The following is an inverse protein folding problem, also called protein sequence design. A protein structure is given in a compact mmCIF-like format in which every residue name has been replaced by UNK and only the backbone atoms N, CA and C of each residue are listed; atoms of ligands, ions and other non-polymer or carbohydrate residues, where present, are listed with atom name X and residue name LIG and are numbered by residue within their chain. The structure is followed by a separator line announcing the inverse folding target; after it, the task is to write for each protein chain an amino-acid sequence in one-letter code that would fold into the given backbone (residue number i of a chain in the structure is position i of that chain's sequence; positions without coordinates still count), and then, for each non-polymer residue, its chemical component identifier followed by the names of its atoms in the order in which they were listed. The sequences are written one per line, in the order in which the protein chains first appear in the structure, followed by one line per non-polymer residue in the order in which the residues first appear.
data_IF_789998496963
#
_entry.id   IF_789998496963
#
_cell.length_a   1.000
_cell.length_b   1.000
_cell.length_c   1.000
_cell.angle_alpha   90.00
_cell.angle_beta   90.00
_cell.angle_gamma   90.00
#
_symmetry.space_group_name_H-M   'P 1'
#
loop_
_entity.id
_entity.type
_entity.pdbx_description
1 polymer ?
#
# COMPACT_ATOMS: atom_id res chain seq x y z
N UNK A 1 10.90 -17.10 12.28
CA UNK A 1 10.04 -15.61 12.52
C UNK A 1 9.96 -15.18 11.46
N UNK A 2 8.67 -15.03 10.62
CA UNK A 2 8.57 -14.34 9.97
C UNK A 2 8.33 -12.93 9.68
N UNK A 3 9.63 -11.81 8.67
CA UNK A 3 9.15 -10.76 8.81
C UNK A 3 7.80 -10.24 8.39
N UNK A 4 7.74 -9.37 8.84
CA UNK A 4 6.46 -8.90 8.61
C UNK A 4 6.69 -7.02 8.17
N UNK A 5 8.23 -6.60 8.19
CA UNK A 5 8.47 -5.70 7.53
C UNK A 5 10.00 -5.47 6.57
N UNK A 6 9.66 -5.03 5.74
CA UNK A 6 11.25 -4.73 4.99
C UNK A 6 11.28 -3.38 4.51
N UNK A 7 12.01 -2.29 5.29
CA UNK A 7 12.25 -1.03 4.95
C UNK A 7 13.78 -0.98 4.27
N UNK A 8 13.85 -0.24 3.17
CA UNK A 8 15.43 0.28 2.74
C UNK A 8 15.55 1.39 1.85
N UNK A 9 16.04 2.07 2.53
CA UNK A 9 16.45 3.83 2.02
C UNK A 9 17.27 3.42 0.74
N UNK A 10 17.12 5.10 -0.27
CA UNK A 10 17.57 4.96 -1.40
C UNK A 10 17.63 3.82 -1.83
N UNK A 11 16.58 3.14 -2.48
CA UNK A 11 16.02 2.26 -3.44
C UNK A 11 16.27 2.28 -4.96
N UNK A 12 16.27 3.22 -5.56
CA UNK A 12 16.16 3.62 -6.57
C UNK A 12 17.36 4.25 -7.01
N UNK A 13 18.61 4.09 -7.61
CA UNK A 13 20.15 4.91 -7.89
C UNK A 13 19.84 6.25 -8.90
N UNK A 14 18.68 6.29 -9.25
CA UNK A 14 18.00 7.60 -10.11
C UNK A 14 16.77 8.06 -9.57
N UNK A 15 16.06 8.65 -8.43
CA UNK A 15 14.87 8.76 -8.86
C UNK A 15 13.68 9.52 -9.00
N UNK A 16 14.74 10.80 -9.21
CA UNK A 16 14.40 12.13 -10.20
C UNK A 16 14.27 11.47 -11.75
N UNK A 17 14.86 11.24 -12.06
CA UNK A 17 14.73 10.42 -13.25
C UNK A 17 13.45 9.65 -13.79
N UNK A 18 13.26 8.59 -12.67
CA UNK A 18 12.15 8.23 -12.73
C UNK A 18 10.64 8.30 -12.23
N UNK A 19 10.79 9.38 -11.68
CA UNK A 19 9.49 10.27 -11.65
C UNK A 19 9.24 11.20 -12.54
N UNK A 20 10.59 11.67 -13.55
CA UNK A 20 10.32 12.27 -14.38
C UNK A 20 9.46 11.84 -15.72
N UNK A 21 9.94 10.57 -15.87
CA UNK A 21 9.18 9.06 -16.77
C UNK A 21 7.93 9.16 -16.29
N UNK A 22 7.33 9.03 -14.85
CA UNK A 22 5.96 8.81 -14.47
C UNK A 22 5.52 9.83 -14.73
N UNK A 23 6.00 10.73 -14.54
CA UNK A 23 4.66 12.25 -15.19
C UNK A 23 4.59 12.62 -16.48
N UNK A 24 5.32 11.72 -17.40
CA UNK A 24 5.06 11.69 -19.09
C UNK A 24 4.31 10.81 -19.49
N UNK A 25 4.15 9.67 -18.60
CA UNK A 25 3.60 8.43 -19.31
C UNK A 25 2.05 8.56 -18.66
N UNK A 26 1.06 7.83 -19.79
CA UNK A 26 -0.29 7.72 -19.75
C UNK A 26 -0.56 7.38 -18.60
N UNK A 27 -1.89 8.11 -18.00
CA UNK A 27 -2.41 7.41 -16.60
C UNK A 27 -3.69 7.38 -16.78
N UNK A 28 -4.24 6.52 -16.02
CA UNK A 28 -6.03 6.26 -16.05
C UNK A 28 -6.05 6.76 -14.67
N UNK A 29 -7.21 6.84 -14.07
CA UNK A 29 -8.24 7.09 -13.26
C UNK A 29 -8.94 5.69 -12.70
N UNK A 30 -8.18 5.60 -11.29
CA UNK A 30 -8.84 4.19 -10.73
C UNK A 30 -9.74 3.63 -10.78
N UNK A 31 -10.70 2.96 -11.15
CA UNK A 31 -12.03 2.21 -11.56
C UNK A 31 -13.02 3.60 -10.47
N UNK A 32 -13.80 3.87 -10.87
CA UNK A 32 -14.89 4.52 -9.69
C UNK A 32 -15.49 3.82 -8.24
N UNK A 33 -15.67 2.30 -9.15
CA UNK A 33 -15.35 1.62 -7.91
C UNK A 33 -13.85 0.97 -7.05
N UNK A 34 -12.95 1.47 -7.35
CA UNK A 34 -11.37 1.29 -6.52
C UNK A 34 -11.59 2.01 -5.20
N UNK A 35 -10.52 1.14 -4.72
CA UNK A 35 -10.62 1.54 -3.08
C UNK A 35 -9.56 2.36 -2.70
N UNK A 36 -8.85 3.39 -3.94
CA UNK A 36 -7.92 3.96 -3.75
C UNK A 36 -7.91 5.49 -4.74
N UNK A 37 -8.18 6.60 -4.00
CA UNK A 37 -8.09 7.78 -4.67
C UNK A 37 -6.70 8.15 -5.65
N UNK A 38 -7.24 8.77 -6.57
CA UNK A 38 -6.54 9.40 -7.71
C UNK A 38 -6.24 8.56 -8.98
N UNK A 39 -4.95 8.96 -9.86
CA UNK A 39 -4.75 8.62 -11.31
C UNK A 39 -3.51 7.63 -10.80
N UNK A 40 -3.62 6.64 -12.19
CA UNK A 40 -2.49 5.28 -11.55
C UNK A 40 -1.77 5.40 -12.95
N UNK A 41 -0.23 5.16 -13.09
CA UNK A 41 0.42 4.99 -14.92
C UNK A 41 -0.46 3.80 -15.54
N UNK A 42 -0.72 3.92 -16.36
CA UNK A 42 -1.09 2.72 -17.12
C UNK A 42 -0.03 1.39 -17.42
N UNK A 43 0.86 1.88 -17.20
CA UNK A 43 2.36 0.62 -17.29
C UNK A 43 2.97 0.38 -16.09
N UNK A 44 3.31 -0.63 -15.65
CA UNK A 44 4.31 -1.03 -15.00
C UNK A 44 5.53 -1.03 -15.45
N UNK A 45 6.71 -0.11 -14.10
CA UNK A 45 8.05 -0.04 -14.13
C UNK A 45 8.72 -0.93 -13.44
N UNK A 46 8.42 -2.16 -13.54
CA UNK A 46 9.43 -3.21 -12.85
C UNK A 46 9.78 -3.98 -13.98
N UNK A 47 10.90 -4.30 -13.38
CA UNK A 47 11.89 -5.08 -14.47
C UNK A 47 12.24 -6.28 -13.73
N UNK A 48 13.02 -7.49 -14.92
CA UNK A 48 13.69 -8.82 -13.82
C UNK A 48 14.36 -8.70 -12.70
N UNK A 49 15.51 -7.16 -13.12
CA UNK A 49 16.27 -6.72 -12.28
C UNK A 49 15.47 -6.48 -10.92
N UNK A 50 14.51 -5.91 -10.56
CA UNK A 50 13.50 -5.62 -9.55
C UNK A 50 13.07 -7.06 -9.09
N UNK A 51 12.31 -7.88 -9.59
CA UNK A 51 12.19 -9.28 -9.49
C UNK A 51 13.23 -9.75 -8.37
N UNK A 52 14.88 -10.08 -8.90
CA UNK A 52 15.96 -10.39 -8.29
C UNK A 52 16.03 -9.57 -7.08
N UNK A 53 15.72 -8.23 -6.53
CA UNK A 53 16.36 -7.66 -5.51
C UNK A 53 15.10 -7.83 -5.08
N UNK A 54 13.85 -7.82 -5.09
CA UNK A 54 12.46 -8.42 -4.04
C UNK A 54 12.93 -9.99 -3.59
N UNK A 55 13.19 -10.85 -4.33
CA UNK A 55 13.90 -12.70 -3.95
C UNK A 55 14.74 -12.22 -2.95
N UNK A 56 16.01 -11.20 -3.46
CA UNK A 56 16.58 -11.02 -1.67
C UNK A 56 16.27 -10.64 -0.73
N UNK A 57 15.76 -9.42 -1.47
CA UNK A 57 15.14 -8.63 0.15
C UNK A 57 13.80 -9.73 0.89
N UNK A 58 13.05 -10.34 0.05
CA UNK A 58 12.16 -11.21 1.14
C UNK A 58 12.58 -12.37 1.20
N UNK A 59 13.61 -13.19 0.93
CA UNK A 59 14.10 -14.75 1.09
C UNK A 59 13.24 -15.67 0.28
N UNK A 60 12.14 -15.30 -0.87
CA UNK A 60 11.30 -15.63 -1.45
C UNK A 60 12.25 -16.31 -2.57
N UNK A 61 11.58 -17.32 -3.20
CA UNK A 61 12.29 -17.99 -4.08
C UNK A 61 11.70 -17.66 -5.39
N UNK A 62 10.51 -17.60 -5.38
CA UNK A 62 9.57 -16.55 -6.28
C UNK A 62 8.51 -15.74 -6.25
N UNK A 63 8.59 -14.71 -6.75
CA UNK A 63 7.92 -13.40 -6.66
C UNK A 63 7.68 -12.96 -7.79
N UNK A 64 5.97 -12.92 -8.11
CA UNK A 64 5.50 -12.35 -9.21
C UNK A 64 4.88 -11.28 -9.18
N UNK A 65 4.22 -10.91 -9.98
CA UNK A 65 3.12 -9.50 -9.56
C UNK A 65 1.62 -10.36 -9.74
N UNK A 66 1.45 -10.06 -8.50
CA UNK A 66 0.07 -10.71 -7.78
C UNK A 66 -1.24 -9.87 -8.94
N UNK A 67 -1.05 -8.52 -9.10
CA UNK A 67 -2.21 -7.92 -9.32
C UNK A 67 -1.52 -6.64 -10.57
N UNK A 68 -2.19 -6.26 -11.37
CA UNK A 68 -2.48 -5.32 -12.70
C UNK A 68 -2.04 -3.72 -11.88
N UNK A 69 -1.73 -3.41 -10.74
CA UNK A 69 -1.82 -2.25 -10.43
C UNK A 69 0.05 -2.62 -9.32
N UNK A 70 0.41 -3.61 -10.24
CA UNK A 70 1.47 -3.86 -9.42
C UNK A 70 2.75 -3.03 -10.31
N UNK A 71 3.81 -2.41 -9.58
CA UNK A 71 5.10 -1.67 -10.04
C UNK A 71 4.34 -0.29 -10.56
N UNK A 72 3.35 0.27 -11.00
CA UNK A 72 2.61 1.21 -11.15
C UNK A 72 2.64 2.45 -10.47
N UNK A 73 2.57 3.76 -10.39
CA UNK A 73 3.01 5.27 -9.87
C UNK A 73 1.61 5.59 -10.13
N UNK A 74 1.12 5.79 -8.66
CA UNK A 74 0.12 6.12 -8.27
C UNK A 74 0.06 7.87 -7.58
N UNK A 75 -0.59 8.54 -8.27
CA UNK A 75 -0.41 10.32 -8.00
C UNK A 75 -1.72 10.29 -6.93
N UNK A 76 -1.48 10.72 -5.95
CA UNK A 76 -2.89 11.53 -5.09
C UNK A 76 -2.97 12.61 -4.43
N UNK A 77 -3.32 13.28 -4.89
CA UNK A 77 -3.75 14.97 -4.51
C UNK A 77 -4.55 15.07 -3.19
N UNK A 78 -4.78 15.99 -2.53
CA UNK A 78 -4.95 16.33 -1.49
C UNK A 78 -6.83 16.27 -1.02
N UNK A 79 -7.11 16.35 -2.39
CA UNK A 79 -8.57 16.22 -2.70
C UNK A 79 -9.33 15.41 -2.68
N UNK A 80 -8.41 13.94 -3.11
CA UNK A 80 -8.98 13.14 -3.52
C UNK A 80 -9.02 11.89 -2.52
N UNK A 81 -10.58 11.32 -2.89
CA UNK A 81 -10.89 11.08 -1.25
C UNK A 81 -10.74 9.31 -1.38
N UNK A 82 -10.57 8.69 -0.43
CA UNK A 82 -10.44 6.89 -0.52
C UNK A 82 -11.70 6.46 0.07
N UNK A 83 -12.08 5.25 -0.45
CA UNK A 83 -13.06 4.67 -0.07
C UNK A 83 -12.90 3.91 1.17
N UNK A 84 -11.54 3.64 1.47
CA UNK A 84 -10.99 2.93 2.70
C UNK A 84 -9.65 3.94 3.17
N UNK A 85 -10.08 4.15 4.40
CA UNK A 85 -8.73 4.51 5.03
C UNK A 85 -8.07 3.37 5.50
N UNK A 86 -8.43 3.03 6.81
CA UNK A 86 -7.57 1.89 7.12
C UNK A 86 -8.20 0.24 6.24
N UNK A 87 -7.15 -0.35 5.76
CA UNK A 87 -7.82 -1.70 5.31
C UNK A 87 -6.63 -2.83 5.35
N UNK A 88 -6.66 -3.71 4.21
CA UNK A 88 -5.64 -4.77 4.39
C UNK A 88 -5.88 -5.11 2.69
N UNK A 89 -4.27 -5.56 2.29
CA UNK A 89 -4.23 -5.54 0.83
C UNK A 89 -4.54 -7.20 0.13
N UNK A 90 -5.24 -8.28 0.51
CA UNK A 90 -5.07 -9.33 0.18
C UNK A 90 -5.89 -9.79 -1.04
N UNK A 91 -5.25 -10.06 -1.60
CA UNK A 91 -5.86 -11.60 -2.72
C UNK A 91 -5.21 -12.81 -2.19
N UNK A 92 -4.88 -13.67 -2.48
CA UNK A 92 -5.34 -15.07 -2.24
C UNK A 92 -3.54 -15.53 -2.56
N UNK A 93 -2.37 -14.51 -3.56
CA UNK A 93 -1.65 -14.47 -3.98
C UNK A 93 -0.55 -13.89 -3.33
N UNK A 94 -1.39 -12.70 -3.01
CA UNK A 94 -0.09 -11.41 -2.82
C UNK A 94 0.23 -11.88 -1.25
N UNK A 95 1.63 -12.08 -0.95
CA UNK A 95 2.62 -12.47 0.21
C UNK A 95 3.69 -11.14 1.12
N UNK A 96 3.37 -10.06 0.10
CA UNK A 96 4.20 -8.77 0.45
C UNK A 96 3.44 -7.24 -0.70
N UNK A 97 2.75 -6.92 0.23
CA UNK A 97 2.47 -5.53 -0.22
C UNK A 97 2.94 -4.56 0.09
N UNK A 98 3.30 -3.11 -0.56
CA UNK A 98 4.45 -2.13 -0.24
C UNK A 98 4.11 -0.82 -1.41
N UNK A 99 4.75 -0.22 -1.11
CA UNK A 99 5.38 1.60 -1.79
C UNK A 99 7.09 1.59 -1.80
N UNK A 100 6.98 2.39 -2.97
CA UNK A 100 8.39 3.25 -3.03
C UNK A 100 7.64 4.60 -2.69
N UNK A 101 8.21 5.10 -1.93
CA UNK A 101 8.04 7.14 -1.66
C UNK A 101 8.43 7.75 -2.73
N UNK A 102 7.60 8.55 -3.69
CA UNK A 102 8.68 9.40 -4.83
C UNK A 102 8.19 10.70 -4.86
N UNK A 103 7.98 11.20 -4.04
CA UNK A 103 7.72 12.74 -4.05
C UNK A 103 8.76 13.35 -3.11
N UNK A 104 9.78 14.29 -3.39
CA UNK A 104 10.80 14.71 -3.07
C UNK A 104 10.87 15.67 -2.36
N UNK A 105 9.59 16.64 -2.47
CA UNK A 105 9.52 17.18 -1.89
C UNK A 105 7.60 17.48 -1.38
N UNK A 106 7.31 17.03 0.32
CA UNK A 106 6.58 16.84 1.08
C UNK A 106 6.23 17.76 2.20
N UNK A 107 5.27 18.10 2.72
CA UNK A 107 4.97 18.05 3.90
C UNK A 107 5.72 16.82 5.16
N UNK A 108 5.74 17.09 6.17
CA UNK A 108 5.86 16.33 6.89
C UNK A 108 4.61 15.49 7.40
N UNK A 109 4.85 14.42 7.57
CA UNK A 109 3.43 14.10 6.79
C UNK A 109 3.85 11.89 7.29
N UNK A 110 3.14 11.61 8.05
CA UNK A 110 3.28 10.27 7.72
C UNK A 110 3.22 9.42 6.77
N UNK A 111 4.03 8.05 6.91
CA UNK A 111 3.61 7.26 5.81
C UNK A 111 2.89 6.12 5.83
N UNK A 112 3.56 5.14 6.00
CA UNK A 112 2.72 4.07 6.07
C UNK A 112 2.35 3.49 7.63
N UNK A 113 1.38 3.66 8.04
CA UNK A 113 0.59 3.32 9.26
C UNK A 113 0.17 2.24 9.27
N UNK A 114 0.16 1.43 10.74
CA UNK A 114 -0.26 0.37 11.04
C UNK A 114 -1.15 0.53 12.17
N UNK A 115 -2.16 -0.59 12.20
CA UNK A 115 -3.40 -0.49 13.15
C UNK A 115 -3.96 -1.18 13.96
N UNK A 116 -4.54 -1.17 14.91
CA UNK A 116 -5.39 -2.37 16.07
C UNK A 116 -6.58 -1.53 16.45
N UNK A 117 -7.36 -2.09 15.73
CA UNK A 117 -9.38 -2.00 16.29
C UNK A 117 -9.23 -1.69 18.11
N UNK A 118 -10.05 -0.99 18.47
CA UNK A 118 -9.92 -0.71 19.98
C UNK A 118 -10.29 -2.06 20.52
N UNK A 119 -12.00 -1.50 19.86
CA UNK A 119 -12.92 -2.68 20.62
C UNK A 119 -12.89 -4.21 19.73
N UNK A 120 -12.33 -5.05 19.18
CA UNK A 120 -12.33 -5.89 18.79
C UNK A 120 -10.74 -6.43 18.85
N UNK A 121 -9.55 -5.33 19.24
CA UNK A 121 -8.24 -5.55 18.81
C UNK A 121 -7.76 -6.53 17.77
N UNK A 122 -8.39 -6.31 16.36
CA UNK A 122 -8.32 -6.31 15.26
C UNK A 122 -6.98 -5.92 15.01
N UNK A 123 -5.75 -6.42 14.16
CA UNK A 123 -4.55 -5.85 13.83
C UNK A 123 -4.15 -6.83 12.44
N UNK A 124 -4.69 -8.03 12.15
CA UNK A 124 -4.72 -8.72 11.52
C UNK A 124 -5.67 -9.33 10.75
N UNK A 125 -6.01 -9.01 9.48
CA UNK A 125 -7.25 -10.23 9.08
C UNK A 125 -7.06 -11.31 8.69
N UNK A 126 -8.22 -11.71 9.64
CA UNK A 126 -8.07 -13.19 9.49
C UNK A 126 -8.51 -14.51 7.87
N UNK A 127 -7.45 -15.58 8.06
CA UNK A 127 -7.80 -16.08 6.68
C UNK A 127 -8.60 -17.11 7.03
N UNK A 128 -8.70 -17.89 8.02
CA UNK A 128 -9.59 -19.03 8.52
C UNK A 128 -10.52 -19.36 8.90
N UNK A 129 -11.81 -19.79 8.80
CA UNK A 129 -13.27 -20.05 9.24
C UNK A 129 -12.89 -19.16 10.87
N UNK A 130 -12.15 -20.22 11.78
CA UNK A 130 -11.79 -19.80 13.27
C UNK A 130 -11.72 -18.60 13.34
N UNK A 131 -10.95 -17.83 12.68
CA UNK A 131 -10.12 -16.65 13.13
C UNK A 131 -11.27 -15.28 12.47
N UNK A 132 -12.35 -15.93 11.59
CA UNK A 132 -13.59 -15.17 10.99
C UNK A 132 -14.26 -15.20 12.40
N UNK A 133 -15.09 -16.33 12.69
CA UNK A 133 -15.63 -16.39 13.95
C UNK A 133 -15.13 -16.20 14.93
N UNK A 134 -14.04 -15.20 15.59
CA UNK A 134 -13.63 -15.18 16.56
C UNK A 134 -14.00 -13.18 16.59
N UNK A 135 -14.53 -12.94 15.30
CA UNK A 135 -15.01 -11.32 15.46
C UNK A 135 -16.58 -11.46 14.98
N UNK A 136 -17.13 -12.87 15.15
CA UNK A 136 -18.45 -13.07 14.20
C UNK A 136 -18.42 -12.83 12.94
N UNK A 137 -18.06 -12.87 12.35
CA UNK A 137 -17.69 -12.97 10.96
C UNK A 137 -17.79 -14.23 10.25
N UNK A 138 -18.15 -14.53 9.07
CA UNK A 138 -17.92 -15.86 8.21
C UNK A 138 -17.65 -15.74 7.30
N UNK A 139 -16.68 -15.06 6.54
CA UNK A 139 -15.74 -14.70 5.64
C UNK A 139 -15.17 -13.52 5.30
N UNK A 140 -14.46 -13.16 4.53
CA UNK A 140 -13.72 -12.27 4.07
C UNK A 140 -14.75 -10.77 3.65
N UNK A 141 -15.95 -11.16 3.26
CA UNK A 141 -17.45 -10.09 3.09
C UNK A 141 -17.63 -9.78 3.89
N UNK A 142 -17.79 -9.91 5.41
CA UNK A 142 -18.09 -9.64 6.79
C UNK A 142 -17.23 -8.34 7.14
N UNK A 143 -15.57 -9.03 6.86
CA UNK A 143 -14.80 -8.10 7.03
C UNK A 143 -14.76 -7.00 6.42
N UNK A 144 -14.93 -7.26 4.93
CA UNK A 144 -15.16 -5.77 4.13
C UNK A 144 -16.14 -4.77 4.68
N UNK A 145 -17.06 -5.51 4.57
CA UNK A 145 -18.30 -4.68 5.23
C UNK A 145 -17.71 -4.05 6.77
N UNK A 146 -17.69 -4.66 7.39
CA UNK A 146 -16.66 -4.03 8.40
C UNK A 146 -15.98 -2.46 8.50
N UNK A 147 -15.09 -2.65 7.45
CA UNK A 147 -13.91 -2.35 7.05
C UNK A 147 -14.55 -1.07 6.65
N UNK A 148 -15.36 -1.12 5.20
CA UNK A 148 -16.42 -0.03 4.96
C UNK A 148 -17.14 0.82 5.82
N UNK A 149 -17.18 0.34 7.10
CA UNK A 149 -18.30 1.21 8.07
C UNK A 149 -16.96 1.86 9.02
N UNK A 150 -16.29 1.15 9.28
CA UNK A 150 -15.44 1.39 10.92
C UNK A 150 -13.86 2.00 10.29
N UNK A 151 -13.48 1.52 8.81
CA UNK A 151 -12.11 1.42 8.77
C UNK A 151 -12.04 3.29 8.05
N UNK A 152 -13.07 3.96 8.35
CA UNK A 152 -12.85 5.99 7.98
C UNK A 152 -12.82 6.30 9.24
N UNK A 153 -13.25 5.98 10.17
CA UNK A 153 -12.76 6.64 11.01
C UNK A 153 -11.67 5.78 12.49
N UNK A 154 -11.01 6.84 12.34
CA UNK A 154 -9.33 6.42 13.40
C UNK A 154 -9.51 6.70 14.30
N UNK A 155 -10.46 7.41 15.06
CA UNK A 155 -11.08 7.47 16.29
C UNK A 155 -11.19 6.12 17.21
N UNK A 156 -11.53 4.75 16.54
CA UNK A 156 -11.81 3.84 16.70
C UNK A 156 -11.20 2.54 16.47
N UNK A 157 -9.80 3.49 16.27
CA UNK A 157 -8.31 2.39 15.91
C UNK A 157 -7.16 3.11 16.99
N UNK A 158 -6.56 2.18 17.15
CA UNK A 158 -5.39 2.63 17.78
C UNK A 158 -3.60 2.62 16.65
N UNK A 159 -3.06 3.61 16.77
CA UNK A 159 -2.13 3.65 15.57
C UNK A 159 -0.93 2.96 16.18
N UNK A 160 -0.50 1.83 15.71
CA UNK A 160 0.24 0.89 16.43
C UNK A 160 1.69 1.09 16.15
N UNK A 161 1.53 1.53 14.75
CA UNK A 161 3.40 1.84 14.61
C UNK A 161 3.05 2.43 13.25
N UNK A 162 4.31 3.35 12.76
CA UNK A 162 4.10 4.11 11.34
C UNK A 162 5.76 3.85 10.99
N UNK A 163 5.90 3.64 9.67
CA UNK A 163 6.64 3.74 8.77
C UNK A 163 6.86 5.38 8.08
N UNK A 164 7.36 6.52 8.93
CA UNK A 164 7.51 7.69 8.00
C UNK A 164 7.78 7.48 6.82
N UNK A 165 7.25 8.50 6.29
CA UNK A 165 7.17 9.04 4.64
C UNK A 165 8.92 9.87 4.52
N UNK A 166 9.85 9.09 3.50
CA UNK A 166 10.88 9.56 3.10
C UNK A 166 11.12 9.46 1.51
N UNK A 167 11.55 10.44 0.51
CA UNK A 167 11.80 10.02 -0.79
C UNK A 167 12.73 9.12 -0.77
N UNK A 168 12.35 7.98 -1.98
CA UNK A 168 12.93 7.25 -2.07
C UNK A 168 13.15 5.88 -1.44
N UNK A 169 12.12 5.57 -0.29
CA UNK A 169 11.96 4.80 0.46
C UNK A 169 11.18 4.00 0.06
N UNK A 170 11.89 2.28 0.13
CA UNK A 170 11.10 1.29 -0.49
C UNK A 170 10.59 0.62 1.04
N UNK A 171 8.96 0.38 0.80
CA UNK A 171 8.59 -0.32 2.32
C UNK A 171 7.50 -1.38 1.62
N UNK A 172 8.29 -2.58 2.53
CA UNK A 172 7.25 -3.66 2.00
C UNK A 172 6.39 -4.49 3.36
N UNK A 173 5.31 -5.01 3.30
CA UNK A 173 4.91 -5.80 4.62
C UNK A 173 3.99 -6.18 3.98
N UNK A 174 3.37 -7.22 5.34
CA UNK A 174 2.44 -8.22 5.06
C UNK A 174 0.78 -7.75 4.91
N UNK A 175 0.69 -8.28 3.58
CA UNK A 175 -0.86 -8.01 3.04
C UNK A 175 -1.83 -8.14 3.67
N UNK A 176 -1.73 -8.75 4.60
CA UNK A 176 -2.81 -8.97 6.06
C UNK A 176 -3.15 -7.99 7.33
N UNK A 177 -1.81 -6.90 7.26
CA UNK A 177 -1.53 -6.21 8.15
C UNK A 177 -2.77 -5.14 7.98
N UNK A 178 -3.28 -4.59 9.39
CA UNK A 178 -4.17 -3.34 8.67
C UNK A 178 -3.34 -2.30 8.79
N UNK A 179 -3.46 -1.73 7.64
CA UNK A 179 -2.94 -0.36 7.39
C UNK A 179 -3.65 0.85 6.65
N UNK A 180 -2.93 1.92 6.78
CA UNK A 180 -3.15 3.41 5.98
C UNK A 180 -2.36 3.79 5.18
N UNK A 181 -2.25 4.15 4.11
CA UNK A 181 -1.08 4.73 2.92
C UNK A 181 -0.34 6.05 3.76
N UNK A 182 -0.78 6.39 4.40
CA UNK A 182 -0.92 8.32 5.27
C UNK A 182 -1.65 8.96 4.11
N UNK A 183 -1.70 10.77 4.65
CA UNK A 183 -2.06 11.55 3.95
C UNK A 183 -1.28 11.77 2.15
N UNK A 184 -2.67 12.18 1.84
CA UNK A 184 -2.72 12.81 0.70
C UNK A 184 -2.10 14.36 0.79
N UNK A 185 -1.47 14.96 -0.12
CA UNK A 185 -0.93 16.31 -0.62
C UNK A 185 -0.77 16.60 -2.03
N UNK A 186 -0.69 17.61 -1.71
CA UNK A 186 -0.42 18.48 -3.28
C UNK A 186 -1.87 18.95 -3.79
N UNK A 187 -1.49 19.34 -5.15
CA UNK A 187 -2.97 20.12 -6.05
C UNK A 187 -2.53 19.55 -7.30
N UNK A 188 -1.44 19.48 -7.52
CA UNK A 188 -1.31 19.05 -9.45
C UNK A 188 -0.01 17.59 -9.35
N UNK A 189 0.00 17.41 -10.48
CA UNK A 189 0.84 15.83 -10.29
C UNK A 189 2.13 15.76 -9.84
N UNK A 190 2.64 17.41 -9.99
CA UNK A 190 3.80 17.36 -9.76
C UNK A 190 4.24 17.60 -8.39
N UNK A 191 3.40 18.30 -7.59
CA UNK A 191 3.48 18.86 -6.17
C UNK A 191 2.12 17.41 -5.40
N UNK A 192 2.15 16.77 -6.18
CA UNK A 192 0.96 15.62 -5.02
C UNK A 192 2.07 14.33 -4.41
N UNK A 193 1.02 13.93 -3.70
CA UNK A 193 1.61 12.39 -2.95
C UNK A 193 1.69 11.31 -4.28
N UNK A 194 3.45 10.77 -4.67
CA UNK A 194 3.14 10.15 -5.57
C UNK A 194 4.31 8.42 -5.00
N UNK A 195 3.85 7.70 -5.29
CA UNK A 195 3.89 6.24 -4.29
C UNK A 195 3.77 5.24 -6.31
N UNK A 196 4.85 4.85 -5.88
CA UNK A 196 4.81 3.08 -7.01
C UNK A 196 4.13 2.23 -6.04
N UNK A 197 2.89 1.42 -6.80
CA UNK A 197 2.39 0.35 -5.69
C UNK A 197 3.20 -0.63 -6.32
N UNK A 198 2.99 -1.79 -5.27
CA UNK A 198 4.21 -3.09 -5.11
C UNK A 198 2.94 -4.22 -4.60
N UNK A 199 2.92 -5.25 -4.96
CA UNK A 199 1.92 -6.46 -4.95
C UNK A 199 2.89 -7.64 -5.09
N UNK A 200 3.64 -8.40 -4.40
CA UNK A 200 4.31 -9.60 -4.73
C UNK A 200 3.64 -10.51 -4.57
N UNK A 201 3.99 -11.79 -5.29
CA UNK A 201 2.97 -13.00 -4.66
C UNK A 201 4.27 -14.01 -5.43
N UNK A 202 3.35 -15.76 -5.06
CA UNK A 202 3.92 -16.33 -5.94
C UNK A 202 3.14 -16.84 -7.07
#
# INVERSE_FOLDING_TARGET
MLNRFIVVDDFYNDPDTFVKIALSTMREEDSPTGNYAGVMTTQSFLSEQHREIFQKLTLENSINSSTNANGRIRFTRANDTFKFHIHYDVDVQTRWAGVVYLSKEHPKVDGTSFWRHLRTGLEIAPNTPEGFARYGWRNFHDLKAFLETEGLDESLWEKTFTIPYKYNRLVLFRPWLLHSPGPAFGDTLENCRKVQTLFLGN
#
